data_IF_204264675019
#
_entry.id   IF_204264675019
#
_cell.length_a   1.000
_cell.length_b   1.000
_cell.length_c   1.000
_cell.angle_alpha   90.00
_cell.angle_beta   90.00
_cell.angle_gamma   90.00
#
_symmetry.space_group_name_H-M   'P 1'
#
loop_
_entity.id
_entity.type
_entity.pdbx_description
1 polymer ?
#
# COMPACT_ATOMS: atom_id res chain seq x y z
N UNK A 1 -3.74 -0.13 15.19
CA UNK A 1 -2.78 1.00 14.62
C UNK A 1 -2.75 0.30 12.81
N UNK A 2 -3.48 1.09 12.61
CA UNK A 2 -3.42 0.66 11.39
C UNK A 2 -1.85 1.34 10.42
N UNK A 3 -0.72 0.51 9.87
CA UNK A 3 0.24 0.43 10.06
C UNK A 3 0.84 1.83 9.12
N UNK A 4 1.80 2.11 9.71
CA UNK A 4 2.43 3.23 9.02
C UNK A 4 3.38 2.99 8.25
N UNK A 5 3.27 2.96 6.92
CA UNK A 5 4.16 2.64 6.08
C UNK A 5 5.50 3.33 5.74
N UNK A 6 5.43 3.88 6.53
CA UNK A 6 6.98 5.18 6.67
C UNK A 6 6.62 6.45 7.58
N UNK A 7 7.69 6.82 7.65
CA UNK A 7 7.88 8.62 8.44
C UNK A 7 7.69 9.46 7.69
N UNK A 8 6.83 10.28 7.29
CA UNK A 8 6.60 11.31 6.22
C UNK A 8 5.95 12.44 7.03
N UNK A 9 6.73 13.37 6.53
CA UNK A 9 6.14 15.03 7.25
C UNK A 9 5.30 15.84 6.21
N UNK A 10 5.20 15.29 4.80
CA UNK A 10 4.10 15.58 4.25
C UNK A 10 3.40 14.31 3.39
N UNK A 11 1.90 14.24 3.46
CA UNK A 11 1.12 13.02 2.73
C UNK A 11 1.55 13.39 1.61
N UNK A 12 2.07 11.99 0.97
CA UNK A 12 2.50 11.46 -0.15
C UNK A 12 1.68 10.33 -0.52
N UNK A 13 0.93 9.77 0.26
CA UNK A 13 0.48 8.04 -0.04
C UNK A 13 -1.36 8.27 -0.30
N UNK A 14 -1.36 8.52 -1.61
CA UNK A 14 -2.78 7.94 -2.41
C UNK A 14 -3.45 7.05 -2.55
N UNK A 15 -5.10 6.23 -2.31
CA UNK A 15 -5.89 5.45 -2.98
C UNK A 15 -7.08 5.95 -4.06
N UNK A 16 -6.90 5.39 -5.00
CA UNK A 16 -7.93 5.29 -5.64
C UNK A 16 -8.78 4.26 -6.28
N UNK A 17 -9.62 4.39 -5.32
CA UNK A 17 -11.35 3.40 -4.97
C UNK A 17 -11.34 3.19 -6.65
N UNK A 18 -11.43 4.23 -7.50
CA UNK A 18 -12.25 3.64 -9.15
C UNK A 18 -11.21 2.84 -9.85
N UNK A 19 -9.91 2.95 -9.65
CA UNK A 19 -9.24 2.19 -10.38
C UNK A 19 -8.67 0.98 -9.72
N UNK A 20 -8.96 0.67 -8.35
CA UNK A 20 -8.28 -0.30 -7.50
C UNK A 20 -7.04 -0.33 -7.28
N UNK A 21 -6.16 0.56 -7.66
CA UNK A 21 -5.18 0.98 -6.95
C UNK A 21 -4.35 1.85 -6.20
N UNK A 22 -3.26 1.66 -5.52
CA UNK A 22 -2.60 2.72 -4.37
C UNK A 22 -1.02 3.42 -5.31
N UNK A 23 -1.01 4.58 -4.71
CA UNK A 23 0.44 5.16 -5.03
C UNK A 23 0.84 6.23 -3.88
N UNK A 24 2.66 5.79 -3.54
CA UNK A 24 2.90 6.77 -2.43
C UNK A 24 4.29 7.72 -3.49
N UNK A 25 4.05 8.93 -3.82
CA UNK A 25 4.53 9.96 -4.48
C UNK A 25 6.47 10.04 -3.87
N UNK A 26 5.82 10.06 -2.81
CA UNK A 26 7.75 10.45 -1.78
C UNK A 26 8.25 9.24 -2.86
N UNK A 27 8.31 7.99 -2.53
CA UNK A 27 8.68 6.76 -2.91
C UNK A 27 8.65 6.13 -4.43
N UNK A 28 7.94 6.47 -4.97
CA UNK A 28 7.37 6.36 -6.40
C UNK A 28 7.21 5.02 -6.36
N UNK A 29 6.38 4.21 -5.65
CA UNK A 29 5.90 3.09 -5.78
C UNK A 29 4.19 2.80 -5.40
N UNK A 30 3.89 2.13 -6.30
CA UNK A 30 2.26 1.09 -6.17
C UNK A 30 2.24 0.38 -7.00
N UNK A 31 0.72 -0.25 -6.74
CA UNK A 31 0.30 -1.39 -7.26
C UNK A 31 -0.95 -1.61 -6.70
N UNK A 32 -2.01 -3.16 -6.94
CA UNK A 32 -3.00 -3.46 -6.35
C UNK A 32 -3.23 -3.11 -5.03
N UNK A 33 -4.28 -3.33 -4.53
CA UNK A 33 -4.80 -3.40 -3.20
C UNK A 33 -4.15 -4.39 -2.69
N UNK A 34 -3.80 -5.94 -3.82
CA UNK A 34 -2.84 -6.90 -2.97
C UNK A 34 -1.27 -6.48 -3.12
N UNK A 35 -0.51 -5.78 -3.85
CA UNK A 35 0.66 -5.55 -3.61
C UNK A 35 0.75 -4.78 -2.36
N UNK A 36 -0.27 -3.69 -2.09
CA UNK A 36 -0.16 -2.82 -0.73
C UNK A 36 -0.46 -3.90 0.70
N UNK A 37 -0.90 -4.72 0.26
CA UNK A 37 -1.37 -5.54 1.40
C UNK A 37 -0.11 -6.29 2.18
N UNK A 38 0.84 -7.12 1.06
CA UNK A 38 1.72 -7.68 1.18
C UNK A 38 3.27 -6.21 1.27
N UNK A 39 2.49 -5.27 0.81
CA UNK A 39 3.87 -4.73 1.70
C UNK A 39 3.84 -4.10 3.12
N UNK A 40 2.43 -4.24 3.70
CA UNK A 40 2.40 -3.39 4.99
C UNK A 40 2.24 -5.10 5.93
N UNK A 41 2.15 -5.94 5.28
CA UNK A 41 2.11 -6.79 6.55
C UNK A 41 3.17 -8.07 6.14
N UNK A 42 4.13 -7.14 5.18
CA UNK A 42 5.36 -8.50 4.71
C UNK A 42 5.25 -9.69 4.51
N UNK A 43 4.00 -10.11 3.80
CA UNK A 43 3.02 -11.62 3.26
C UNK A 43 3.56 -11.54 2.06
N UNK A 44 3.28 -13.01 1.44
CA UNK A 44 3.11 -13.56 0.23
C UNK A 44 1.86 -13.31 -0.70
N UNK A 45 1.50 -13.26 -1.48
CA UNK A 45 0.70 -13.10 -2.31
C UNK A 45 -0.67 -14.10 -1.90
N UNK A 46 -0.10 -15.54 -1.21
CA UNK A 46 -0.68 -16.02 -1.17
C UNK A 46 -2.05 -15.39 0.18
N UNK A 47 -0.57 -15.14 1.03
CA UNK A 47 -1.20 -14.65 2.53
C UNK A 47 -2.16 -13.57 2.47
N UNK A 48 -1.74 -12.77 1.28
CA UNK A 48 -2.49 -11.48 0.68
C UNK A 48 -3.88 -11.72 0.72
N UNK A 49 -3.88 -12.39 -0.14
CA UNK A 49 -5.39 -13.13 -0.85
C UNK A 49 -6.32 -13.69 0.13
N UNK A 50 -5.87 -14.46 1.13
CA UNK A 50 -6.94 -14.48 2.61
C UNK A 50 -7.49 -13.93 3.43
N UNK A 51 -6.36 -12.24 3.29
CA UNK A 51 -7.10 -10.97 4.07
C UNK A 51 -8.13 -10.76 3.83
#
# INVERSE_FOLDING_TARGET
MWGKLREEKTASFNISLEKNLWYDFGISKGGSDIDLIMEIEHCDEKEAIKK
#
